data_IF_031423331387
#
_entry.id   IF_031423331387
#
_cell.length_a   1.000
_cell.length_b   1.000
_cell.length_c   1.000
_cell.angle_alpha   90.00
_cell.angle_beta   90.00
_cell.angle_gamma   90.00
#
_symmetry.space_group_name_H-M   'P 1'
#
loop_
_entity.id
_entity.type
_entity.pdbx_description
1 polymer ?
#
# COMPACT_ATOMS: atom_id res chain seq x y z
N UNK A 1 9.98 -10.38 3.47
CA UNK A 1 9.70 -10.18 2.39
C UNK A 1 10.11 -8.60 2.41
N UNK A 2 9.87 -8.36 1.11
CA UNK A 2 10.27 -6.21 1.05
C UNK A 2 9.30 -5.74 1.10
N UNK A 3 8.53 -5.79 0.97
CA UNK A 3 6.63 -5.32 1.00
C UNK A 3 5.67 -5.47 2.50
N UNK A 4 6.57 -6.21 3.48
CA UNK A 4 5.80 -6.86 4.55
C UNK A 4 5.25 -5.46 5.26
N UNK A 5 6.37 -3.94 5.39
CA UNK A 5 5.41 -3.03 5.86
C UNK A 5 4.57 -2.16 5.12
N UNK A 6 4.29 -2.48 4.09
CA UNK A 6 3.31 -1.71 2.99
C UNK A 6 2.02 -2.80 3.05
N UNK A 7 1.98 -3.77 3.82
CA UNK A 7 0.52 -4.50 3.77
C UNK A 7 0.61 -4.72 5.09
N UNK A 8 -0.31 -3.34 5.74
CA UNK A 8 -0.51 -3.75 7.61
C UNK A 8 0.48 -3.43 8.52
N UNK A 9 1.47 -2.67 7.75
CA UNK A 9 2.63 -2.52 9.37
C UNK A 9 2.96 -0.66 9.03
N UNK A 10 4.35 -0.31 9.12
CA UNK A 10 4.57 1.19 8.96
C UNK A 10 4.82 1.54 7.44
N UNK A 11 3.56 2.10 6.81
CA UNK A 11 4.03 2.76 5.51
C UNK A 11 3.00 3.56 5.06
N UNK A 12 2.91 4.52 4.30
CA UNK A 12 1.91 4.93 4.01
C UNK A 12 1.93 4.18 2.49
N UNK A 13 0.81 3.47 1.97
CA UNK A 13 1.10 3.26 1.07
C UNK A 13 -0.28 3.32 0.51
N UNK A 14 -0.31 3.70 -1.35
CA UNK A 14 -0.71 3.57 -2.34
C UNK A 14 -1.24 2.73 -3.21
N UNK A 15 -2.11 1.90 -3.91
CA UNK A 15 -2.19 1.19 -4.98
C UNK A 15 -2.67 1.51 -6.14
N UNK A 16 -2.67 1.60 -7.48
CA UNK A 16 -3.16 1.97 -8.48
C UNK A 16 -3.45 0.86 -9.08
N UNK A 17 -4.20 0.65 -9.81
CA UNK A 17 -5.18 -0.65 -10.21
C UNK A 17 -5.03 0.21 -11.61
N UNK A 18 -4.60 -0.22 -13.05
CA UNK A 18 -4.52 -0.18 -14.06
C UNK A 18 -5.41 -1.36 -14.96
N UNK A 19 -6.38 -0.51 -15.64
CA UNK A 19 -7.53 -1.55 -16.65
C UNK A 19 -7.51 -1.53 -17.56
N UNK A 20 -8.40 -2.10 -18.33
CA UNK A 20 -8.12 -2.04 -19.82
C UNK A 20 -9.67 -1.61 -20.51
N UNK A 21 -10.29 -0.50 -20.86
CA UNK A 21 -11.42 -0.16 -21.37
C UNK A 21 -11.89 -1.29 -22.43
N UNK A 22 -11.33 -2.65 -23.06
CA UNK A 22 -12.07 -3.24 -23.76
C UNK A 22 -12.78 -4.34 -23.20
N UNK A 23 -13.85 -4.62 -23.91
CA UNK A 23 -15.07 -5.69 -23.10
C UNK A 23 -14.23 -6.77 -23.31
N UNK A 24 -12.98 -7.42 -24.20
CA UNK A 24 -12.35 -8.59 -23.59
C UNK A 24 -12.04 -8.95 -22.70
N UNK A 25 -11.33 -7.59 -21.65
CA UNK A 25 -11.00 -7.79 -20.34
C UNK A 25 -11.75 -7.43 -19.52
N UNK A 26 -13.19 -7.60 -19.78
CA UNK A 26 -14.11 -7.44 -18.36
C UNK A 26 -13.92 -7.87 -17.31
N UNK A 27 -14.15 -9.53 -17.82
CA UNK A 27 -13.62 -10.39 -16.44
C UNK A 27 -12.78 -10.00 -15.47
N UNK A 28 -11.55 -9.93 -16.52
CA UNK A 28 -9.62 -9.58 -15.43
C UNK A 28 -10.17 -8.22 -14.80
N UNK A 29 -10.72 -7.04 -15.46
CA UNK A 29 -11.05 -5.68 -14.57
C UNK A 29 -11.97 -5.79 -13.45
N UNK A 30 -12.62 -6.33 -13.59
CA UNK A 30 -13.83 -6.99 -12.64
C UNK A 30 -13.08 -7.44 -11.61
N UNK A 31 -11.78 -8.73 -11.64
CA UNK A 31 -11.43 -8.85 -10.61
C UNK A 31 -10.12 -8.27 -9.80
N UNK A 32 -9.82 -7.55 -11.18
CA UNK A 32 -8.41 -6.52 -10.80
C UNK A 32 -9.36 -5.58 -9.26
N UNK A 33 -10.10 -4.90 -9.87
CA UNK A 33 -11.31 -4.25 -8.90
C UNK A 33 -11.65 -4.68 -7.55
N UNK A 34 -11.99 -5.89 -8.10
CA UNK A 34 -12.49 -6.34 -6.49
C UNK A 34 -11.52 -6.48 -5.35
N UNK A 35 -10.07 -6.91 -6.17
CA UNK A 35 -8.63 -6.75 -5.32
C UNK A 35 -8.33 -5.60 -4.79
N UNK A 36 -8.67 -4.80 -5.76
CA UNK A 36 -8.26 -2.99 -4.99
C UNK A 36 -9.16 -2.29 -4.04
N UNK A 37 -10.64 -2.62 -3.94
CA UNK A 37 -11.59 -3.07 -3.24
C UNK A 37 -11.12 -3.29 -1.97
N UNK A 38 -10.72 -4.86 -1.83
CA UNK A 38 -10.35 -5.12 -0.54
C UNK A 38 -8.73 -4.94 0.01
N UNK A 39 -8.10 -4.41 -1.19
CA UNK A 39 -6.95 -3.52 -0.52
C UNK A 39 -7.05 -2.21 0.01
N UNK A 40 -8.08 -1.77 -0.68
CA UNK A 40 -8.19 -0.13 0.28
C UNK A 40 -9.06 -0.40 1.79
N UNK A 41 -8.86 -1.47 1.93
CA UNK A 41 -9.42 -2.12 3.60
C UNK A 41 -8.35 -2.30 4.53
N UNK A 42 -7.06 -2.49 4.11
CA UNK A 42 -5.99 -2.47 4.66
C UNK A 42 -5.44 -1.54 5.76
N UNK A 43 -5.13 -1.48 6.69
CA UNK A 43 -4.73 -0.40 7.88
C UNK A 43 -3.66 -0.79 8.07
N UNK A 44 -2.60 0.35 7.94
CA UNK A 44 -2.04 0.18 8.20
C UNK A 44 -1.49 1.58 9.32
N UNK A 45 -0.40 1.02 10.08
CA UNK A 45 -0.38 1.78 11.27
C UNK A 45 1.58 2.83 10.87
N UNK A 46 1.30 3.81 10.25
CA UNK A 46 2.72 4.72 9.92
C UNK A 46 3.14 5.55 11.75
N UNK A 47 4.49 5.17 11.35
CA UNK A 47 5.22 5.78 12.71
C UNK A 47 6.16 6.54 12.25
N UNK A 48 6.83 7.67 12.50
CA UNK A 48 7.64 8.69 12.09
C UNK A 48 8.96 8.09 12.65
N UNK A 49 9.68 7.60 12.12
CA UNK A 49 11.24 6.20 11.82
C UNK A 49 12.16 8.00 12.39
N UNK A 50 12.20 7.78 13.29
CA UNK A 50 13.57 8.38 14.27
C UNK A 50 14.92 7.98 14.24
N UNK A 51 16.05 8.10 13.97
CA UNK A 51 16.77 7.06 13.98
C UNK A 51 17.49 7.52 15.95
N UNK A 52 17.15 6.78 16.45
CA UNK A 52 17.71 6.43 17.94
C UNK A 52 19.25 7.72 18.01
N UNK A 53 19.62 7.30 17.47
CA UNK A 53 21.27 7.98 17.82
C UNK A 53 21.50 9.73 17.15
N UNK A 54 20.64 9.80 16.23
CA UNK A 54 19.91 11.42 15.98
C UNK A 54 19.05 12.37 17.20
N UNK A 55 18.37 11.47 17.66
CA UNK A 55 18.03 12.35 19.00
C UNK A 55 18.96 12.86 20.23
N UNK A 56 20.24 12.39 19.88
CA UNK A 56 20.76 12.82 20.76
C UNK A 56 22.70 14.12 20.58
N UNK A 57 22.12 14.70 19.07
CA UNK A 57 22.98 15.51 19.24
C UNK A 57 21.91 16.95 19.13
N UNK A 58 20.86 17.19 19.48
CA UNK A 58 19.85 18.10 19.54
C UNK A 58 20.11 18.58 20.55
N UNK A 59 21.10 18.71 21.72
CA UNK A 59 21.37 19.75 23.16
C UNK A 59 22.62 20.44 23.29
#
# INVERSE_FOLDING_TARGET
>A
MLLQDSLGGNSKTLMICCLSPHVSNYSESVNALRYANRARNIKNKPVVNRDPMAVLVEV
#
